data_IF_323737893525
#
_entry.id   IF_323737893525
#
_cell.length_a   1.000
_cell.length_b   1.000
_cell.length_c   1.000
_cell.angle_alpha   90.00
_cell.angle_beta   90.00
_cell.angle_gamma   90.00
#
_symmetry.space_group_name_H-M   'P 1'
#
loop_
_entity.id
_entity.type
_entity.pdbx_description
1 polymer ?
#
# COMPACT_ATOMS: atom_id res chain seq x y z
N UNK A 1 -53.28 3.29 -24.13
CA UNK A 1 -52.01 4.22 -22.48
C UNK A 1 -51.67 3.98 -21.77
N UNK A 2 -51.72 2.62 -21.13
CA UNK A 2 -51.25 1.63 -20.14
C UNK A 2 -50.19 1.61 -20.38
N UNK A 3 -49.66 0.65 -21.81
CA UNK A 3 -48.73 0.11 -22.28
C UNK A 3 -47.37 0.98 -22.39
N UNK A 4 -47.79 2.32 -23.17
CA UNK A 4 -46.88 3.39 -23.00
C UNK A 4 -46.45 4.19 -22.25
N UNK A 5 -46.77 4.39 -20.71
CA UNK A 5 -46.90 4.74 -19.82
C UNK A 5 -45.85 3.89 -18.98
N UNK A 6 -46.13 2.57 -19.24
CA UNK A 6 -44.87 1.31 -18.84
C UNK A 6 -43.87 1.50 -19.21
N UNK A 7 -43.73 1.66 -21.05
CA UNK A 7 -42.17 1.72 -21.31
C UNK A 7 -41.60 2.78 -21.35
N UNK A 8 -41.96 4.14 -20.77
CA UNK A 8 -41.64 5.57 -20.39
C UNK A 8 -41.06 5.00 -18.76
N UNK A 9 -41.99 4.40 -18.04
CA UNK A 9 -41.16 3.89 -16.80
C UNK A 9 -39.98 3.40 -16.85
N UNK A 10 -39.67 2.47 -17.38
CA UNK A 10 -38.60 1.52 -17.50
C UNK A 10 -37.07 2.35 -18.38
N UNK A 11 -37.86 3.27 -19.33
CA UNK A 11 -36.96 3.98 -19.78
C UNK A 11 -36.30 4.90 -18.87
N UNK A 12 -36.96 5.64 -18.36
CA UNK A 12 -36.35 6.82 -17.06
C UNK A 12 -35.68 5.54 -15.80
N UNK A 13 -35.85 4.42 -15.54
CA UNK A 13 -35.37 3.94 -14.52
C UNK A 13 -34.00 3.26 -15.14
N UNK A 14 -33.33 3.22 -16.80
CA UNK A 14 -32.45 3.09 -17.02
C UNK A 14 -31.24 3.81 -16.72
N UNK A 15 -31.85 5.20 -17.38
CA UNK A 15 -31.31 6.41 -17.37
C UNK A 15 -30.37 6.77 -15.59
N UNK A 16 -31.26 6.62 -14.70
CA UNK A 16 -30.67 6.52 -12.79
C UNK A 16 -29.46 5.64 -12.60
N UNK A 17 -29.98 4.28 -13.24
CA UNK A 17 -28.76 3.80 -12.73
C UNK A 17 -27.43 3.50 -13.84
N UNK A 18 -26.97 4.49 -14.17
CA UNK A 18 -26.03 5.16 -15.18
C UNK A 18 -25.18 5.86 -14.86
N UNK A 19 -25.55 6.51 -13.83
CA UNK A 19 -24.81 8.07 -13.19
C UNK A 19 -23.57 7.97 -12.30
N UNK A 20 -23.85 6.26 -11.93
CA UNK A 20 -22.35 6.35 -10.88
C UNK A 20 -21.09 5.61 -11.47
N UNK A 21 -20.71 6.80 -11.92
CA UNK A 21 -19.41 6.58 -12.63
C UNK A 21 -18.57 7.33 -10.65
N UNK A 22 -18.70 6.97 -10.14
CA UNK A 22 -17.33 7.42 -9.35
C UNK A 22 -15.80 7.38 -10.06
N UNK A 23 -16.00 8.25 -10.28
CA UNK A 23 -14.52 9.20 -10.30
C UNK A 23 -13.63 9.56 -9.69
N UNK A 24 -12.73 8.56 -8.93
CA UNK A 24 -12.16 8.89 -8.31
C UNK A 24 -10.90 10.07 -8.35
N UNK A 25 -10.91 10.93 -7.61
CA UNK A 25 -9.83 12.36 -7.97
C UNK A 25 -8.74 11.81 -8.67
N UNK A 26 -8.62 12.12 -9.61
CA UNK A 26 -7.04 12.21 -10.15
C UNK A 26 -6.27 13.10 -9.65
N UNK A 27 -5.30 12.76 -8.72
CA UNK A 27 -4.70 13.58 -7.65
C UNK A 27 -3.56 13.89 -8.51
N UNK A 28 -3.48 15.07 -10.04
CA UNK A 28 -2.91 15.25 -10.80
C UNK A 28 -2.51 16.44 -10.27
N UNK A 29 -0.95 16.16 -9.29
CA UNK A 29 0.14 17.18 -8.82
C UNK A 29 -0.21 17.06 -7.26
N UNK A 30 -0.46 16.41 -6.40
CA UNK A 30 -0.32 16.08 -5.25
C UNK A 30 1.06 15.70 -4.67
N UNK A 31 1.99 16.50 -3.67
CA UNK A 31 2.94 16.93 -3.69
C UNK A 31 3.18 15.34 -2.94
N UNK A 32 4.18 14.61 -3.66
CA UNK A 32 4.43 12.91 -2.41
C UNK A 32 5.10 13.12 -1.18
N UNK A 33 4.18 12.57 -0.72
CA UNK A 33 4.27 12.52 1.08
C UNK A 33 4.97 11.44 1.33
N UNK A 34 6.11 11.27 1.85
CA UNK A 34 7.03 9.99 2.26
C UNK A 34 6.71 9.73 3.71
N UNK A 35 7.10 8.72 4.19
CA UNK A 35 7.68 7.58 5.47
C UNK A 35 8.59 7.10 5.36
N UNK A 36 9.67 7.66 6.34
CA UNK A 36 10.90 6.97 6.50
C UNK A 36 10.45 5.62 7.35
N UNK A 37 11.38 4.62 7.25
CA UNK A 37 11.58 3.33 8.05
C UNK A 37 12.92 3.24 8.27
N UNK A 38 13.82 3.64 9.53
CA UNK A 38 14.58 3.16 10.02
C UNK A 38 15.20 1.72 9.84
N UNK A 39 16.06 0.81 9.49
CA UNK A 39 15.88 -0.44 9.35
C UNK A 39 15.95 -1.29 10.49
N UNK A 40 17.20 -0.68 11.90
CA UNK A 40 17.49 -0.63 13.17
C UNK A 40 15.99 -0.56 14.06
N UNK A 41 15.06 0.48 13.99
CA UNK A 41 14.25 0.83 14.78
C UNK A 41 13.25 -0.09 14.01
N UNK A 42 12.73 -0.68 13.31
CA UNK A 42 11.81 -0.78 12.29
C UNK A 42 11.51 -2.45 12.14
N UNK A 43 12.93 -3.15 12.41
CA UNK A 43 12.93 -4.60 12.02
C UNK A 43 12.39 -5.31 12.50
N UNK A 44 11.02 -5.21 13.56
CA UNK A 44 10.59 -6.02 14.70
C UNK A 44 8.86 -5.98 13.56
N UNK A 45 8.73 -4.79 12.93
CA UNK A 45 7.60 -4.65 11.94
C UNK A 45 7.81 -4.69 10.57
N UNK A 46 9.31 -4.97 10.12
CA UNK A 46 9.73 -5.12 8.59
C UNK A 46 9.92 -6.74 8.53
N UNK A 47 10.50 -7.43 9.46
CA UNK A 47 10.83 -8.69 9.78
C UNK A 47 9.74 -9.83 8.99
N UNK A 48 8.37 -9.46 9.27
CA UNK A 48 7.18 -10.26 8.61
C UNK A 48 6.42 -10.03 7.28
N UNK A 49 6.19 -10.55 6.39
CA UNK A 49 4.60 -10.00 5.26
C UNK A 49 3.54 -9.48 5.76
N UNK A 50 3.15 -10.34 7.22
CA UNK A 50 1.55 -9.72 7.51
C UNK A 50 1.86 -8.22 8.03
N UNK A 51 3.03 -7.97 8.89
CA UNK A 51 3.68 -7.06 9.17
C UNK A 51 3.36 -5.92 8.65
N UNK A 52 4.51 -6.19 7.02
CA UNK A 52 4.61 -5.44 6.70
C UNK A 52 3.45 -4.78 5.31
N UNK A 53 2.60 -5.75 5.33
CA UNK A 53 1.14 -5.21 4.71
C UNK A 53 0.78 -4.24 5.38
N UNK A 54 0.08 -4.75 7.13
CA UNK A 54 -0.78 -4.04 7.80
C UNK A 54 0.16 -2.54 7.64
N UNK A 55 1.32 -2.60 7.99
CA UNK A 55 2.34 -1.22 8.23
C UNK A 55 1.83 -0.58 6.58
N UNK A 56 1.98 -0.89 5.52
CA UNK A 56 2.11 -0.27 4.33
C UNK A 56 0.66 -0.35 4.23
N UNK A 57 -0.12 -0.87 4.62
CA UNK A 57 -1.86 -0.28 4.47
C UNK A 57 -2.46 1.22 5.09
N UNK A 58 -1.90 1.12 6.28
CA UNK A 58 -1.74 2.05 7.34
C UNK A 58 -1.18 3.20 7.03
N UNK A 59 -0.39 2.99 6.23
CA UNK A 59 0.39 4.82 6.43
C UNK A 59 -0.24 4.92 4.72
N UNK A 60 -0.70 4.15 3.76
CA UNK A 60 -1.58 4.59 2.88
C UNK A 60 -3.17 5.13 3.31
N UNK A 61 -3.44 4.60 4.23
CA UNK A 61 -4.82 5.21 4.76
C UNK A 61 -4.60 6.66 5.51
N UNK A 62 -3.14 7.10 6.09
CA UNK A 62 -2.99 8.32 6.63
C UNK A 62 -3.09 9.31 5.53
N UNK A 63 -2.84 9.12 3.57
CA UNK A 63 -2.45 9.72 2.77
C UNK A 63 -1.23 9.64 2.81
N UNK A 64 0.01 8.61 3.36
CA UNK A 64 1.19 8.71 2.82
C UNK A 64 1.27 7.79 1.42
N UNK A 65 2.07 8.49 0.08
CA UNK A 65 2.16 8.01 -0.90
C UNK A 65 2.96 7.34 -1.13
N UNK A 66 4.06 7.08 -1.13
CA UNK A 66 5.66 6.20 -0.49
C UNK A 66 6.22 5.82 0.82
N UNK A 67 6.48 4.89 0.94
CA UNK A 67 7.57 4.26 1.85
C UNK A 67 8.77 4.07 1.65
N UNK A 68 9.86 4.81 2.21
CA UNK A 68 11.26 4.21 2.04
C UNK A 68 11.53 4.12 2.96
N UNK A 69 12.16 2.34 2.97
CA UNK A 69 12.96 1.57 3.94
C UNK A 69 14.44 2.00 3.87
N UNK A 70 14.92 1.89 4.74
CA UNK A 70 16.63 1.59 5.34
C UNK A 70 16.68 0.26 5.29
N UNK A 71 17.34 -0.46 4.01
CA UNK A 71 17.68 -1.57 4.11
C UNK A 71 19.14 -2.16 4.69
N UNK A 72 19.92 -0.64 4.83
CA UNK A 72 21.75 -1.37 5.32
C UNK A 72 21.63 -1.02 6.67
N UNK A 73 21.41 -1.30 7.77
CA UNK A 73 21.67 -1.10 9.23
C UNK A 73 23.11 -0.76 9.73
N UNK A 74 23.67 -0.25 10.81
CA UNK A 74 25.02 0.66 11.02
C UNK A 74 26.09 -0.96 11.12
N UNK A 75 25.25 -1.95 11.45
CA UNK A 75 26.12 -3.23 11.01
C UNK A 75 26.94 -3.52 9.91
N UNK A 76 26.36 -2.93 8.94
CA UNK A 76 27.22 -3.50 7.48
C UNK A 76 26.58 -4.15 6.78
N UNK A 77 25.61 -5.36 7.32
CA UNK A 77 25.09 -6.30 6.73
C UNK A 77 23.81 -5.33 6.04
N UNK A 78 22.67 -6.16 5.26
CA UNK A 78 21.91 -5.71 4.52
C UNK A 78 20.24 -6.70 4.49
N UNK A 79 18.89 -6.24 4.81
CA UNK A 79 17.84 -6.73 4.47
C UNK A 79 17.44 -7.68 3.38
N UNK A 80 17.88 -7.76 2.53
CA UNK A 80 18.11 -8.19 1.54
C UNK A 80 19.13 -9.35 0.68
N UNK A 81 18.88 -10.28 -0.31
CA UNK A 81 19.80 -10.80 -0.63
C UNK A 81 20.49 -10.63 -1.74
N UNK A 82 21.71 -10.42 -1.60
CA UNK A 82 23.22 -10.06 -2.50
C UNK A 82 24.41 -10.18 -2.42
N UNK A 83 24.93 -10.30 -3.36
CA UNK A 83 26.89 -10.85 -3.13
C UNK A 83 27.40 -9.71 -2.32
N UNK A 84 27.39 -8.40 -2.30
CA UNK A 84 28.46 -7.54 -2.10
C UNK A 84 28.39 -7.10 -0.71
N UNK A 85 26.88 -8.12 0.04
CA UNK A 85 26.91 -7.89 1.71
C UNK A 85 26.34 -8.98 2.42
N UNK A 86 26.89 -9.47 3.80
CA UNK A 86 26.14 -10.36 4.59
C UNK A 86 24.52 -9.81 4.61
N UNK A 87 23.83 -11.09 4.33
CA UNK A 87 22.22 -10.33 4.95
C UNK A 87 22.31 -10.55 6.23
N UNK A 88 21.33 -9.56 6.65
CA UNK A 88 21.32 -9.92 8.47
C UNK A 88 20.05 -10.82 8.39
N UNK A 89 20.31 -11.49 9.48
CA UNK A 89 19.62 -12.54 10.18
C UNK A 89 18.73 -12.61 11.15
N UNK A 90 19.00 -11.57 12.06
CA UNK A 90 18.49 -11.33 13.23
C UNK A 90 18.87 -10.08 13.84
N UNK A 91 17.87 -9.88 15.23
CA UNK A 91 17.84 -8.19 15.41
C UNK A 91 17.04 -8.48 16.47
N UNK A 92 18.08 -8.27 17.61
CA UNK A 92 16.76 -8.56 18.86
C UNK A 92 16.01 -9.51 18.80
N UNK A 93 16.25 -10.37 18.34
CA UNK A 93 15.32 -11.92 18.57
C UNK A 93 14.14 -11.96 17.61
N UNK A 94 14.49 -11.32 16.85
CA UNK A 94 13.48 -11.23 15.76
C UNK A 94 14.13 -11.55 14.32
N UNK A 95 13.50 -12.33 13.99
CA UNK A 95 14.81 -13.36 13.02
C UNK A 95 13.74 -12.60 11.25
N UNK A 96 14.38 -12.52 10.12
CA UNK A 96 14.23 -11.64 9.00
C UNK A 96 13.52 -12.91 8.18
N UNK A 97 12.18 -13.12 8.60
CA UNK A 97 11.47 -13.89 7.23
C UNK A 97 11.47 -13.29 5.98
N UNK A 98 12.15 -13.94 5.51
CA UNK A 98 12.20 -13.67 3.81
C UNK A 98 11.53 -12.72 3.51
N UNK A 99 12.18 -11.08 4.00
CA UNK A 99 11.37 -10.12 2.69
C UNK A 99 12.71 -10.51 0.87
N UNK A 100 11.49 -11.23 0.50
CA UNK A 100 11.83 -10.89 -1.44
C UNK A 100 11.56 -10.06 -1.64
N UNK A 101 12.33 -8.69 -1.80
CA UNK A 101 12.31 -7.44 -2.62
C UNK A 101 12.10 -7.40 -3.87
#
# INVERSE_FOLDING_TARGET
MRKITIVLLSSLLIIVLGACKSTAPKVENAKPALMWFDAEANFERFSNPDSIDYYLTKIKSLGFTHAIVDVRPITGEVLFDTEFAPKMREWHGYELSLIHI
#
